data_IF_924126700546
#
_entry.id   IF_924126700546
#
_cell.length_a   1.000
_cell.length_b   1.000
_cell.length_c   1.000
_cell.angle_alpha   90.00
_cell.angle_beta   90.00
_cell.angle_gamma   90.00
#
_symmetry.space_group_name_H-M   'P 1'
#
loop_
_entity.id
_entity.type
_entity.pdbx_description
1 polymer ?
#
# COMPACT_ATOMS: atom_id res chain seq x y z
N UNK A 1 -20.64 -2.84 -1.44
CA UNK A 1 -20.24 -1.61 -0.75
C UNK A 1 -19.67 -0.51 -1.52
N UNK A 2 -20.13 0.51 -1.22
CA UNK A 2 -20.40 1.94 -2.03
C UNK A 2 -18.96 2.53 -1.25
N UNK A 3 -18.22 3.08 -2.20
CA UNK A 3 -17.07 3.87 -1.77
C UNK A 3 -17.56 5.12 -1.15
N UNK A 4 -19.05 5.31 -0.79
CA UNK A 4 -19.53 6.52 0.09
C UNK A 4 -19.54 5.98 1.42
N UNK A 5 -19.90 4.76 1.33
CA UNK A 5 -19.93 3.92 2.60
C UNK A 5 -18.40 4.21 3.27
N UNK A 6 -17.52 3.74 2.99
CA UNK A 6 -15.90 4.08 3.09
C UNK A 6 -16.00 5.11 3.40
N UNK A 7 -16.03 5.98 2.75
CA UNK A 7 -16.05 7.54 3.18
C UNK A 7 -16.08 7.81 4.56
N UNK A 8 -17.14 7.66 4.69
CA UNK A 8 -18.56 7.96 6.01
C UNK A 8 -17.66 7.02 7.36
N UNK A 9 -17.27 5.84 6.86
CA UNK A 9 -16.39 5.54 8.13
C UNK A 9 -14.96 6.53 8.56
N UNK A 10 -14.14 6.37 7.12
CA UNK A 10 -13.05 7.05 7.56
C UNK A 10 -13.06 9.08 7.89
N UNK A 11 -14.00 9.33 8.12
CA UNK A 11 -14.94 10.46 8.65
C UNK A 11 -15.32 10.14 10.33
N UNK A 12 -15.71 9.14 10.59
CA UNK A 12 -16.42 9.08 12.07
C UNK A 12 -14.84 8.45 12.60
N UNK A 13 -13.86 8.18 12.08
CA UNK A 13 -11.80 7.67 12.69
C UNK A 13 -12.85 6.47 13.63
N UNK A 14 -13.38 6.39 14.39
CA UNK A 14 -13.79 5.30 15.35
C UNK A 14 -14.61 4.48 15.22
N UNK A 15 -14.74 3.21 15.04
CA UNK A 15 -16.14 2.16 14.95
C UNK A 15 -16.49 1.63 16.28
N UNK A 16 -17.86 1.60 17.10
CA UNK A 16 -17.69 0.54 18.53
C UNK A 16 -17.98 -1.19 17.55
N UNK A 17 -17.16 -1.82 18.00
CA UNK A 17 -17.52 -3.04 17.97
C UNK A 17 -17.48 -3.90 18.89
N UNK A 18 -18.70 -3.97 19.93
CA UNK A 18 -19.35 -4.60 20.94
C UNK A 18 -18.93 -3.73 21.95
N UNK A 19 -18.06 -3.75 23.26
CA UNK A 19 -17.92 -3.44 24.33
C UNK A 19 -16.65 -2.22 23.46
N UNK A 20 -15.62 -2.36 22.67
CA UNK A 20 -14.46 -1.96 21.96
C UNK A 20 -14.51 -0.90 21.20
N UNK A 21 -13.54 0.14 21.01
CA UNK A 21 -13.79 1.77 20.39
C UNK A 21 -12.35 0.86 19.45
N UNK A 22 -12.58 0.92 18.07
CA UNK A 22 -11.83 0.71 17.11
C UNK A 22 -11.67 2.33 16.22
N UNK A 23 -10.25 2.07 16.15
CA UNK A 23 -9.77 3.20 14.88
C UNK A 23 -10.35 2.57 13.61
N UNK A 24 -10.43 3.42 12.89
CA UNK A 24 -10.28 3.71 11.22
C UNK A 24 -9.48 4.17 10.94
N UNK A 25 -8.68 3.81 9.89
CA UNK A 25 -7.78 4.46 9.18
C UNK A 25 -8.15 3.93 7.67
N UNK A 26 -7.70 5.08 6.68
CA UNK A 26 -7.51 4.71 5.47
C UNK A 26 -6.20 4.11 5.17
N UNK A 27 -6.35 2.73 4.40
CA UNK A 27 -4.98 2.16 3.45
C UNK A 27 -4.79 2.83 2.28
N UNK A 28 -3.64 4.08 2.46
CA UNK A 28 -3.67 4.31 0.58
C UNK A 28 -3.46 3.11 -0.09
N UNK A 29 -3.36 3.46 -1.42
CA UNK A 29 -3.61 3.16 -2.92
C UNK A 29 -2.23 3.23 -2.88
N UNK A 30 -1.74 2.21 -2.56
CA UNK A 30 -0.67 2.00 -3.77
C UNK A 30 -0.50 1.75 -5.02
N UNK A 31 -0.13 2.68 -5.80
CA UNK A 31 -0.08 2.71 -7.41
C UNK A 31 1.72 1.97 -7.70
N UNK A 32 1.20 0.42 -8.24
CA UNK A 32 2.36 0.08 -8.64
C UNK A 32 2.18 -0.53 -10.15
N UNK A 33 3.14 0.00 -10.86
CA UNK A 33 3.69 -0.65 -12.25
C UNK A 33 3.86 -1.86 -12.14
N UNK A 34 2.87 -2.75 -12.97
CA UNK A 34 3.23 -4.13 -13.08
C UNK A 34 3.93 -4.14 -14.28
N UNK A 35 4.77 -3.22 -14.66
CA UNK A 35 5.14 -3.15 -15.90
C UNK A 35 7.01 -3.33 -15.44
N UNK A 36 7.28 -1.93 -14.59
CA UNK A 36 8.82 -1.43 -13.99
C UNK A 36 8.77 -2.44 -12.40
N UNK A 37 7.90 -2.86 -11.97
CA UNK A 37 7.63 -2.86 -10.64
C UNK A 37 7.66 -1.49 -9.49
N UNK A 38 8.02 -0.36 -10.34
CA UNK A 38 7.94 1.02 -9.71
C UNK A 38 6.71 1.22 -8.85
N UNK A 39 6.60 2.80 -7.99
CA UNK A 39 5.53 3.05 -7.92
C UNK A 39 5.67 4.17 -7.76
N UNK A 40 4.37 5.11 -7.98
CA UNK A 40 3.52 6.47 -8.34
C UNK A 40 3.30 6.14 -9.66
N UNK A 41 3.36 5.24 -10.92
CA UNK A 41 2.80 5.21 -11.87
C UNK A 41 2.19 3.64 -12.64
N UNK A 42 1.37 4.15 -13.62
CA UNK A 42 0.46 2.82 -13.55
C UNK A 42 1.18 2.37 -15.10
N UNK A 43 1.18 1.38 -15.70
CA UNK A 43 1.30 0.66 -16.89
C UNK A 43 1.46 1.54 -18.38
N UNK A 44 0.49 2.35 -18.04
CA UNK A 44 0.14 3.14 -19.91
C UNK A 44 0.90 4.09 -19.26
N UNK A 45 1.75 4.93 -18.27
CA UNK A 45 2.56 5.84 -18.31
C UNK A 45 3.96 5.29 -17.91
N UNK A 46 4.55 4.51 -18.03
CA UNK A 46 5.56 3.90 -17.60
C UNK A 46 6.48 3.99 -18.87
N UNK A 47 7.24 4.69 -18.47
CA UNK A 47 8.89 4.82 -19.65
C UNK A 47 9.84 3.45 -18.84
N UNK A 48 9.83 3.25 -18.38
CA UNK A 48 10.89 2.07 -17.16
C UNK A 48 10.65 0.66 -17.97
N UNK A 49 12.24 -0.19 -17.81
CA UNK A 49 12.49 -1.28 -18.17
C UNK A 49 10.70 -2.38 -17.85
N UNK A 50 10.52 -3.02 -19.20
CA UNK A 50 9.89 -4.47 -18.64
C UNK A 50 10.46 -5.55 -18.10
N UNK A 51 9.74 -5.53 -16.51
CA UNK A 51 10.32 -6.84 -15.79
C UNK A 51 9.21 -7.63 -16.07
N UNK A 52 7.86 -7.61 -16.47
CA UNK A 52 6.92 -8.66 -15.94
C UNK A 52 7.84 -10.23 -16.46
N UNK A 53 8.29 -9.98 -17.00
CA UNK A 53 9.30 -11.72 -17.25
C UNK A 53 9.29 -12.13 -15.95
N UNK A 54 9.90 -11.45 -14.75
CA UNK A 54 10.75 -11.62 -13.88
C UNK A 54 9.57 -12.10 -12.30
N UNK A 55 10.30 -12.92 -11.48
CA UNK A 55 9.96 -13.38 -10.27
C UNK A 55 9.70 -11.93 -9.26
N UNK A 56 8.80 -11.91 -8.80
CA UNK A 56 8.59 -10.73 -7.46
C UNK A 56 9.45 -10.84 -6.70
N UNK A 57 9.46 -12.23 -6.10
CA UNK A 57 10.75 -12.73 -5.27
C UNK A 57 11.67 -12.78 -4.97
N UNK A 58 12.49 -12.87 -6.23
CA UNK A 58 13.80 -12.89 -6.82
C UNK A 58 14.49 -12.08 -7.64
N UNK A 59 13.51 -11.53 -9.04
CA UNK A 59 13.69 -11.03 -9.68
C UNK A 59 14.39 -11.61 -10.32
N UNK A 60 14.20 -12.51 -10.91
CA UNK A 60 14.55 -13.49 -11.73
C UNK A 60 13.80 -14.58 -13.05
N UNK A 61 14.10 -14.58 -14.31
CA UNK A 61 12.89 -16.04 -14.87
C UNK A 61 13.48 -16.91 -14.96
N UNK A 62 12.73 -17.68 -15.68
CA UNK A 62 13.30 -19.17 -15.94
C UNK A 62 12.53 -20.38 -14.74
N UNK A 63 11.75 -20.19 -14.17
CA UNK A 63 11.24 -20.87 -12.96
C UNK A 63 9.60 -20.48 -12.84
N UNK A 64 9.15 -21.80 -11.89
CA UNK A 64 7.56 -21.43 -11.26
C UNK A 64 7.58 -20.56 -10.10
N UNK A 65 6.76 -19.70 -9.69
CA UNK A 65 6.87 -18.93 -8.43
C UNK A 65 7.05 -19.60 -7.22
N UNK A 66 6.58 -20.94 -7.36
CA UNK A 66 6.38 -21.51 -6.09
C UNK A 66 7.47 -22.52 -6.11
N UNK A 67 8.48 -23.16 -7.25
CA UNK A 67 9.68 -23.61 -7.35
C UNK A 67 10.41 -22.63 -7.50
N UNK A 68 10.61 -21.49 -6.61
CA UNK A 68 11.62 -20.68 -6.75
C UNK A 68 12.60 -20.82 -6.14
N UNK A 69 13.98 -21.08 -6.66
CA UNK A 69 14.95 -21.61 -5.59
C UNK A 69 16.11 -20.47 -5.16
N UNK A 70 15.65 -19.03 -5.58
CA UNK A 70 16.81 -17.89 -5.34
C UNK A 70 16.38 -17.76 -3.56
N UNK A 71 16.74 -16.71 -3.24
CA UNK A 71 16.92 -16.10 -2.52
C UNK A 71 15.60 -14.72 -2.70
N UNK A 72 14.92 -14.20 -1.62
CA UNK A 72 13.99 -12.91 -1.63
C UNK A 72 15.12 -11.26 -2.33
N UNK A 73 14.62 -10.77 -2.92
CA UNK A 73 15.72 -9.86 -3.31
C UNK A 73 14.48 -8.93 -4.74
N UNK A 74 14.99 -7.75 -4.22
CA UNK A 74 15.05 -6.38 -4.58
C UNK A 74 14.80 -5.78 -5.13
N UNK A 75 14.04 -5.59 -6.24
CA UNK A 75 15.04 -5.01 -7.93
C UNK A 75 15.15 -3.73 -7.83
N UNK A 76 13.93 -3.05 -6.79
CA UNK A 76 13.73 -1.25 -6.89
C UNK A 76 15.09 -1.08 -5.47
N UNK A 77 15.65 -1.68 -4.46
CA UNK A 77 16.34 -1.07 -3.53
C UNK A 77 17.87 -1.97 -4.08
N UNK A 78 17.68 -3.13 -4.67
CA UNK A 78 19.11 -4.11 -5.19
C UNK A 78 19.14 -4.44 -4.00
N UNK A 79 18.85 -5.15 -2.83
CA UNK A 79 18.62 -5.27 -1.63
C UNK A 79 18.14 -6.70 -1.30
N UNK A 80 18.58 -7.90 -0.51
CA UNK A 80 18.20 -9.56 -0.43
C UNK A 80 17.58 -9.47 1.06
N UNK A 81 16.64 -9.79 1.56
CA UNK A 81 16.01 -9.92 2.60
C UNK A 81 14.50 -10.17 2.24
N UNK A 82 13.82 -9.44 1.48
CA UNK A 82 12.43 -8.85 0.86
C UNK A 82 12.61 -9.29 -0.73
N UNK A 83 11.14 -9.55 -0.93
CA UNK A 83 10.56 -9.63 -2.44
C UNK A 83 10.21 -8.05 -2.56
N UNK A 84 10.48 -7.70 -3.86
CA UNK A 84 10.25 -6.33 -4.31
C UNK A 84 8.58 -6.26 -4.56
N UNK A 85 8.33 -4.38 -3.48
CA UNK A 85 6.86 -4.13 -3.65
C UNK A 85 6.60 -4.70 -2.09
N UNK A 86 7.67 -4.87 -1.17
CA UNK A 86 7.00 -5.31 0.05
C UNK A 86 7.20 -3.93 0.81
N UNK A 87 6.76 -3.60 1.95
CA UNK A 87 6.83 -2.63 2.87
C UNK A 87 8.37 -2.71 4.15
N UNK A 88 9.17 -3.84 3.50
CA UNK A 88 10.31 -3.92 4.17
C UNK A 88 11.27 -3.16 3.37
N UNK A 89 11.15 -2.72 1.78
CA UNK A 89 11.71 -2.09 1.68
C UNK A 89 11.71 -0.21 1.40
N UNK A 90 12.76 0.16 2.06
CA UNK A 90 12.38 1.57 2.70
C UNK A 90 12.62 2.61 1.41
N UNK A 91 12.73 2.35 -0.17
CA UNK A 91 11.90 3.36 -1.03
C UNK A 91 10.64 2.76 -0.95
N UNK A 92 9.97 2.27 -0.79
CA UNK A 92 8.52 1.49 -1.05
C UNK A 92 7.87 2.21 0.23
N UNK A 93 8.44 1.55 1.33
CA UNK A 93 8.04 2.70 2.56
C UNK A 93 7.64 4.09 2.81
N UNK A 94 8.61 4.73 1.94
CA UNK A 94 9.14 6.21 1.98
C UNK A 94 7.44 6.49 1.34
N UNK A 95 7.60 5.90 -0.03
CA UNK A 95 6.42 6.37 -0.61
C UNK A 95 5.11 6.04 -0.63
N UNK A 96 4.94 5.12 0.50
CA UNK A 96 3.55 4.76 0.80
C UNK A 96 3.45 5.85 1.80
N UNK A 97 4.45 6.21 2.72
CA UNK A 97 4.47 7.50 3.05
C UNK A 97 4.20 8.40 2.84
N UNK A 98 4.61 9.12 1.84
CA UNK A 98 4.04 9.92 1.57
C UNK A 98 3.07 9.98 0.62
N UNK A 99 2.73 8.58 0.12
CA UNK A 99 0.97 8.72 -0.52
C UNK A 99 0.12 8.71 0.51
N UNK A 100 -0.01 8.45 1.91
CA UNK A 100 -0.57 8.40 3.49
C UNK A 100 -0.93 10.07 3.56
N UNK A 101 0.35 10.93 3.51
CA UNK A 101 0.50 11.95 3.85
C UNK A 101 -0.60 13.12 2.94
N UNK A 102 -0.40 12.57 1.26
CA UNK A 102 -1.13 13.31 0.35
C UNK A 102 -2.73 12.78 0.32
N UNK A 103 -3.25 11.84 1.36
CA UNK A 103 -4.49 11.27 1.35
C UNK A 103 -4.95 12.75 1.98
N UNK A 104 -6.66 13.27 1.20
CA UNK A 104 -6.93 14.73 1.94
C UNK A 104 -7.18 14.35 3.45
N UNK A 105 -6.62 15.17 4.21
CA UNK A 105 -6.67 15.80 4.96
C UNK A 105 -8.17 16.21 5.46
N UNK A 106 -8.96 15.07 6.20
CA UNK A 106 -10.41 15.46 6.65
C UNK A 106 -10.07 15.77 7.50
N UNK A 107 -10.24 17.62 7.84
CA UNK A 107 -10.56 18.15 9.04
C UNK A 107 -11.24 18.05 9.71
N UNK A 108 -10.35 17.89 11.25
CA UNK A 108 -11.30 17.25 12.42
C UNK A 108 -11.97 18.52 12.73
N UNK A 109 -13.11 18.33 12.68
CA UNK A 109 -14.09 19.32 13.51
C UNK A 109 -14.91 17.95 14.32
N UNK A 110 -14.48 17.59 15.35
CA UNK A 110 -14.98 16.73 16.12
C UNK A 110 -16.61 17.14 16.93
N UNK A 111 -17.87 17.00 16.26
CA UNK A 111 -19.12 17.22 16.98
C UNK A 111 -18.57 17.12 18.29
N UNK A 112 -19.31 18.29 19.53
CA UNK A 112 -19.13 18.52 20.83
C UNK A 112 -19.80 16.88 21.60
N UNK A 113 -19.21 16.34 22.49
CA UNK A 113 -19.48 15.27 23.03
C UNK A 113 -21.06 15.45 24.23
N UNK A 114 -21.59 15.16 23.40
CA UNK A 114 -23.04 14.82 24.10
C UNK A 114 -23.79 13.86 24.29
N UNK A 115 -23.12 13.06 24.98
CA UNK A 115 -24.49 12.16 25.83
C UNK A 115 -23.78 11.97 27.32
N UNK A 116 -24.26 12.92 28.13
CA UNK A 116 -24.96 12.24 29.60
C UNK A 116 -26.28 12.93 30.04
N UNK A 117 -26.93 12.44 30.75
CA UNK A 117 -26.61 11.12 31.81
C UNK A 117 -27.44 9.81 31.20
#
# INVERSE_FOLDING_TARGET
MSDKEAELLLQQKQIKIGWTQCRIVGRPRDTRCYRCWGSGETRAACTGPDRGNLYLKCGKGGHKAIECPNRPYCINCQQEGHQTGTQKCEPNKAVRKAEALNEPNIQIQGPPNQHEP
#
